data_IF_874227434944
#
_entry.id   IF_874227434944
#
_cell.length_a   1.000
_cell.length_b   1.000
_cell.length_c   1.000
_cell.angle_alpha   90.00
_cell.angle_beta   90.00
_cell.angle_gamma   90.00
#
_symmetry.space_group_name_H-M   'P 1'
#
loop_
_entity.id
_entity.type
_entity.pdbx_description
1 polymer ?
#
# COMPACT_ATOMS: atom_id res chain seq x y z
N UNK A 1 -24.26 17.01 31.05
CA UNK A 1 -23.66 15.67 30.99
C UNK A 1 -24.43 14.20 31.34
N UNK A 2 -23.80 13.52 30.12
CA UNK A 2 -24.27 12.00 29.99
C UNK A 2 -24.41 10.94 31.55
N UNK A 3 -25.34 10.61 31.65
CA UNK A 3 -25.62 9.82 33.13
C UNK A 3 -25.19 8.52 32.79
N UNK A 4 -24.11 7.68 33.55
CA UNK A 4 -24.07 6.13 33.23
C UNK A 4 -25.26 4.95 33.51
N UNK A 5 -25.21 4.60 32.60
CA UNK A 5 -26.43 3.49 32.54
C UNK A 5 -26.10 2.40 33.58
N UNK A 6 -24.69 1.67 34.26
CA UNK A 6 -24.58 1.32 34.88
C UNK A 6 -24.69 1.30 36.22
N UNK A 7 -23.99 2.70 36.76
CA UNK A 7 -24.01 3.13 38.66
C UNK A 7 -25.03 3.82 38.10
N UNK A 8 -25.83 4.61 37.58
CA UNK A 8 -27.26 5.20 37.10
C UNK A 8 -26.83 7.03 37.48
N UNK A 9 -25.65 6.84 37.73
CA UNK A 9 -24.92 8.46 38.61
C UNK A 9 -24.35 9.03 37.38
N UNK A 10 -23.51 10.45 37.16
CA UNK A 10 -23.16 11.54 36.75
C UNK A 10 -22.17 10.63 36.16
N UNK A 11 -21.20 10.89 34.54
CA UNK A 11 -20.20 10.10 34.39
C UNK A 11 -19.00 10.67 34.44
N UNK A 12 -18.19 10.47 35.89
CA UNK A 12 -17.18 10.86 36.18
C UNK A 12 -16.10 10.92 34.99
N UNK A 13 -15.64 9.39 34.92
CA UNK A 13 -14.45 9.20 33.69
C UNK A 13 -15.03 8.44 32.35
N UNK A 14 -15.65 9.67 31.65
CA UNK A 14 -15.97 9.00 29.99
C UNK A 14 -15.19 7.80 29.26
N UNK A 15 -15.66 6.62 29.66
CA UNK A 15 -15.14 5.80 28.83
C UNK A 15 -16.27 5.07 27.58
N UNK A 16 -15.82 4.57 26.62
CA UNK A 16 -17.27 4.45 25.10
C UNK A 16 -16.52 3.25 25.04
N UNK A 17 -17.27 2.55 24.75
CA UNK A 17 -16.91 0.97 24.04
C UNK A 17 -17.33 0.85 22.89
N UNK A 18 -16.01 -0.15 21.99
CA UNK A 18 -15.82 0.10 20.84
C UNK A 18 -16.53 -1.29 20.35
N UNK A 19 -17.81 -1.40 19.14
CA UNK A 19 -18.01 -0.01 17.77
C UNK A 19 -19.18 0.58 18.23
N UNK A 20 -20.06 0.67 19.41
CA UNK A 20 -21.19 0.87 19.52
C UNK A 20 -21.65 2.14 20.06
N UNK A 21 -20.49 3.07 21.10
CA UNK A 21 -19.93 4.51 20.73
C UNK A 21 -20.87 4.77 22.63
N UNK A 22 -21.47 3.53 23.65
CA UNK A 22 -22.23 3.58 24.36
C UNK A 22 -21.12 3.83 25.17
N UNK A 23 -21.40 5.42 26.49
CA UNK A 23 -20.18 5.53 27.71
C UNK A 23 -20.81 5.51 28.84
N UNK A 24 -19.76 5.04 29.36
CA UNK A 24 -19.53 4.55 30.93
C UNK A 24 -18.58 5.25 32.12
N UNK A 25 -18.91 5.25 33.23
CA UNK A 25 -17.64 5.65 34.07
C UNK A 25 -16.78 4.33 33.31
N UNK A 26 -15.31 4.96 33.76
CA UNK A 26 -14.36 3.73 33.22
C UNK A 26 -14.41 2.72 34.81
N UNK A 27 -14.94 2.93 35.83
CA UNK A 27 -14.56 2.01 36.74
C UNK A 27 -16.01 1.04 36.49
N UNK A 28 -16.97 1.41 36.17
CA UNK A 28 -17.97 1.03 35.78
C UNK A 28 -18.03 -0.43 34.75
N UNK A 29 -17.74 0.67 33.63
CA UNK A 29 -17.45 -0.58 32.37
C UNK A 29 -16.52 -1.53 32.80
N UNK A 30 -15.28 -1.29 33.33
CA UNK A 30 -13.95 -2.39 33.53
C UNK A 30 -14.27 -2.98 34.60
N UNK A 31 -14.98 -2.74 35.43
CA UNK A 31 -15.70 -3.96 36.38
C UNK A 31 -16.70 -4.93 35.64
N UNK A 32 -17.34 -4.36 34.80
CA UNK A 32 -18.49 -4.78 33.94
C UNK A 32 -17.71 -6.43 33.11
N UNK A 33 -16.71 -5.68 32.10
CA UNK A 33 -16.06 -6.85 31.32
C UNK A 33 -15.10 -7.80 32.60
N UNK A 34 -14.52 -7.40 33.63
CA UNK A 34 -13.74 -8.11 34.23
C UNK A 34 -14.64 -9.49 34.95
N UNK A 35 -16.37 -8.85 35.12
CA UNK A 35 -16.77 -10.20 35.50
C UNK A 35 -17.98 -11.00 34.81
N UNK A 36 -17.67 -10.45 33.17
CA UNK A 36 -18.67 -10.84 32.18
C UNK A 36 -17.61 -11.82 31.14
N UNK A 37 -17.76 -13.22 31.25
CA UNK A 37 -17.08 -14.52 29.77
C UNK A 37 -17.49 -13.46 28.51
N UNK A 38 -18.94 -12.91 28.47
CA UNK A 38 -19.15 -12.39 27.02
C UNK A 38 -19.02 -11.18 27.52
N UNK A 39 -17.77 -10.09 26.55
CA UNK A 39 -17.40 -8.80 26.99
C UNK A 39 -18.78 -8.00 26.07
N UNK A 40 -19.86 -8.01 26.77
CA UNK A 40 -20.96 -7.22 25.97
C UNK A 40 -21.40 -5.95 26.71
N UNK A 41 -21.86 -5.17 25.82
CA UNK A 41 -22.28 -3.38 26.04
C UNK A 41 -23.54 -4.47 26.97
N UNK A 42 -23.17 -3.26 28.51
CA UNK A 42 -24.43 -3.00 29.64
C UNK A 42 -25.86 -2.17 28.52
N UNK A 43 -25.96 -1.44 27.57
CA UNK A 43 -26.60 -0.97 26.72
C UNK A 43 -27.51 -1.53 25.78
N UNK A 44 -26.15 -1.78 25.22
CA UNK A 44 -26.90 -2.23 23.51
C UNK A 44 -27.06 -4.02 23.31
N UNK A 45 -26.30 -4.19 24.17
CA UNK A 45 -25.66 -5.93 24.63
C UNK A 45 -24.63 -6.33 23.47
N UNK A 46 -24.51 -5.30 22.88
CA UNK A 46 -23.45 -5.73 21.40
C UNK A 46 -22.23 -6.06 21.80
N UNK A 47 -21.37 -6.96 21.35
CA UNK A 47 -19.68 -7.00 22.02
C UNK A 47 -19.48 -6.10 21.78
N UNK A 48 -18.17 -6.06 23.03
CA UNK A 48 -17.21 -5.06 23.10
C UNK A 48 -15.68 -5.21 22.50
N UNK A 49 -15.04 -4.54 21.94
CA UNK A 49 -13.53 -5.05 21.37
C UNK A 49 -12.56 -4.39 21.99
N UNK A 50 -12.65 -3.26 22.38
CA UNK A 50 -12.13 -2.29 23.26
C UNK A 50 -12.88 -1.18 23.71
N UNK A 51 -12.44 -0.81 24.80
CA UNK A 51 -12.75 0.29 25.44
C UNK A 51 -11.46 1.69 25.64
N UNK A 52 -12.29 2.75 25.03
CA UNK A 52 -11.17 4.02 24.76
C UNK A 52 -11.79 5.17 26.41
N UNK A 53 -11.06 5.96 26.69
CA UNK A 53 -11.09 6.66 27.82
C UNK A 53 -11.41 7.73 26.92
N UNK A 54 -12.06 8.64 26.86
CA UNK A 54 -13.06 9.95 26.77
C UNK A 54 -12.77 10.97 27.02
N UNK A 55 -11.68 12.48 26.71
CA UNK A 55 -12.03 13.39 27.65
C UNK A 55 -13.09 14.27 27.31
N UNK A 56 -13.89 14.73 28.18
CA UNK A 56 -15.08 15.96 28.04
C UNK A 56 -14.55 16.92 28.71
N UNK A 57 -13.58 17.53 28.19
CA UNK A 57 -13.74 19.09 28.73
C UNK A 57 -12.64 19.48 29.63
N UNK A 58 -11.88 20.57 29.91
CA UNK A 58 -11.15 20.79 30.63
C UNK A 58 -11.40 21.65 32.00
N UNK A 59 -12.01 21.08 33.27
CA UNK A 59 -11.70 21.50 34.60
C UNK A 59 -11.26 20.78 36.05
N UNK A 60 -10.45 20.72 36.25
CA UNK A 60 -10.59 20.23 37.67
C UNK A 60 -8.87 19.62 37.68
N UNK A 61 -7.77 19.78 37.71
CA UNK A 61 -6.72 19.14 38.84
C UNK A 61 -7.11 17.78 39.38
N UNK A 62 -7.21 16.67 38.48
CA UNK A 62 -6.16 15.51 39.37
C UNK A 62 -4.99 15.77 38.99
N UNK A 63 -4.00 15.51 40.41
CA UNK A 63 -2.76 15.49 40.03
C UNK A 63 -2.08 14.08 39.56
N UNK A 64 -1.77 14.64 38.14
CA UNK A 64 -0.98 13.69 37.70
C UNK A 64 0.20 12.80 38.64
N UNK A 65 0.19 11.61 38.65
CA UNK A 65 1.58 11.49 39.28
C UNK A 65 2.63 11.13 38.27
N UNK A 66 3.72 11.61 37.88
CA UNK A 66 4.13 11.77 37.32
C UNK A 66 5.14 10.35 36.31
N UNK A 67 4.80 9.07 37.08
CA UNK A 67 4.69 8.02 36.40
C UNK A 67 3.47 7.64 34.66
N UNK A 68 2.57 8.24 34.51
CA UNK A 68 2.05 8.98 33.35
C UNK A 68 2.31 9.91 32.89
N UNK A 69 3.29 10.44 32.52
CA UNK A 69 4.01 10.92 31.44
C UNK A 69 4.55 9.99 30.38
N UNK A 70 3.45 9.38 29.60
CA UNK A 70 4.38 8.73 29.02
C UNK A 70 3.26 9.19 27.44
N UNK A 71 4.20 9.62 26.22
CA UNK A 71 3.78 9.73 25.06
C UNK A 71 2.58 9.93 24.65
N UNK A 72 1.83 10.89 24.69
CA UNK A 72 0.47 11.19 24.42
C UNK A 72 0.14 10.46 22.94
N UNK A 73 1.04 10.09 22.25
CA UNK A 73 0.78 9.96 20.98
C UNK A 73 1.31 8.29 20.85
N UNK A 74 1.45 7.74 21.81
CA UNK A 74 2.00 6.14 21.65
C UNK A 74 1.01 5.59 20.81
N UNK A 75 1.78 5.02 19.99
CA UNK A 75 1.20 3.87 18.84
C UNK A 75 0.28 3.14 19.00
N UNK A 76 -1.05 3.36 19.90
CA UNK A 76 -1.85 2.80 20.07
C UNK A 76 -3.56 3.14 19.54
N UNK A 77 -3.34 4.33 19.67
CA UNK A 77 -5.01 5.19 19.25
C UNK A 77 -5.16 5.46 18.07
N UNK A 78 -4.27 5.91 17.16
CA UNK A 78 -3.99 5.73 15.31
C UNK A 78 -5.03 3.96 15.10
N UNK A 79 -4.45 3.69 15.86
CA UNK A 79 -4.98 1.97 15.46
C UNK A 79 -6.02 1.80 15.77
N UNK A 80 -6.59 2.14 16.80
CA UNK A 80 -7.86 1.91 17.36
C UNK A 80 -8.90 3.13 17.09
N UNK A 81 -8.83 4.39 16.05
CA UNK A 81 -9.44 5.34 15.61
C UNK A 81 -9.86 4.40 14.12
N UNK A 82 -8.57 4.42 13.24
CA UNK A 82 -8.80 3.12 12.68
C UNK A 82 -9.48 2.19 12.40
N UNK A 83 -9.38 1.34 12.88
CA UNK A 83 -9.93 0.07 13.44
C UNK A 83 -11.96 0.50 13.88
N UNK A 84 -11.93 1.80 14.40
CA UNK A 84 -13.48 2.21 14.48
C UNK A 84 -13.89 2.52 13.05
N UNK A 85 -13.39 3.14 12.32
CA UNK A 85 -13.34 3.76 10.88
C UNK A 85 -13.79 2.65 9.95
N UNK A 86 -12.76 1.32 10.37
CA UNK A 86 -12.83 0.52 9.17
C UNK A 86 -13.97 -0.40 9.72
N UNK A 87 -14.56 -0.33 10.98
CA UNK A 87 -15.37 -1.03 11.15
C UNK A 87 -16.86 -0.70 10.87
N UNK A 88 -16.99 0.54 11.26
CA UNK A 88 -17.95 1.37 10.37
C UNK A 88 -17.90 1.35 8.55
N UNK A 89 -17.03 1.64 7.47
CA UNK A 89 -17.08 0.76 6.72
C UNK A 89 -17.06 -0.31 6.14
N UNK A 90 -16.72 -1.38 6.98
CA UNK A 90 -17.42 -3.00 7.06
C UNK A 90 -18.47 -3.10 7.22
N UNK A 91 -18.90 -2.47 8.28
CA UNK A 91 -20.33 -2.85 8.35
C UNK A 91 -21.22 -1.51 7.06
N UNK A 92 -20.72 -0.94 6.91
CA UNK A 92 -21.97 0.02 5.71
C UNK A 92 -22.45 -1.02 4.79
N UNK A 93 -23.74 0.16 4.57
CA UNK A 93 -24.52 -0.68 3.44
C UNK A 93 -24.06 -0.31 2.03
N UNK A 94 -23.16 0.40 1.79
CA UNK A 94 -22.04 0.84 0.41
C UNK A 94 -20.82 -0.14 0.32
N UNK A 95 -20.39 -0.70 1.80
CA UNK A 95 -19.33 -1.71 1.69
C UNK A 95 -20.13 -3.43 0.94
N UNK A 96 -21.20 -3.32 1.52
CA UNK A 96 -22.14 -4.88 1.24
C UNK A 96 -22.09 -4.61 -0.36
N UNK A 97 -22.67 -3.16 -0.82
CA UNK A 97 -23.04 -3.22 -2.36
C UNK A 97 -21.98 -3.29 -2.98
N UNK A 98 -20.72 -2.76 -2.96
CA UNK A 98 -19.59 -2.74 -3.50
C UNK A 98 -18.34 -4.51 -3.69
N UNK A 99 -19.42 -5.18 -2.53
CA UNK A 99 -18.86 -6.35 -2.60
C UNK A 99 -19.55 -7.55 -3.24
N UNK A 100 -20.71 -7.09 -3.56
CA UNK A 100 -21.20 -7.68 -4.38
C UNK A 100 -21.01 -7.22 -5.55
N UNK A 101 -21.18 -6.24 -6.33
CA UNK A 101 -20.34 -5.70 -7.59
C UNK A 101 -19.03 -6.35 -7.46
N UNK A 102 -18.25 -6.68 -7.04
CA UNK A 102 -16.93 -6.72 -7.19
C UNK A 102 -17.32 -8.46 -7.09
N UNK A 103 -17.86 -9.60 -6.41
CA UNK A 103 -18.14 -10.92 -6.72
C UNK A 103 -18.48 -10.83 -8.07
N UNK A 104 -19.66 -9.93 -8.33
CA UNK A 104 -20.57 -10.15 -9.78
C UNK A 104 -19.39 -9.98 -10.87
N UNK A 105 -18.31 -9.11 -10.77
CA UNK A 105 -17.18 -8.57 -11.85
C UNK A 105 -16.33 -9.55 -11.79
N UNK A 106 -15.96 -10.18 -10.41
CA UNK A 106 -15.16 -11.48 -10.59
C UNK A 106 -15.65 -12.70 -11.69
N UNK A 107 -16.63 -12.48 -11.90
CA UNK A 107 -17.37 -14.05 -12.67
C UNK A 107 -17.91 -13.55 -14.12
N UNK A 108 -17.39 -12.75 -14.45
CA UNK A 108 -17.37 -12.18 -15.84
C UNK A 108 -16.14 -12.50 -16.27
N UNK A 109 -16.71 -13.89 -17.50
CA UNK A 109 -15.58 -14.20 -18.00
C UNK A 109 -15.74 -13.74 -19.60
N UNK A 110 -14.61 -13.29 -20.21
CA UNK A 110 -14.29 -12.42 -21.17
C UNK A 110 -12.71 -12.07 -20.85
N UNK A 111 -12.68 -10.89 -22.05
CA UNK A 111 -11.04 -10.31 -22.18
C UNK A 111 -11.53 -8.93 -21.73
N UNK A 112 -10.20 -7.77 -21.59
CA UNK A 112 -10.82 -6.81 -20.98
C UNK A 112 -11.80 -5.81 -21.40
N UNK A 113 -12.23 -5.90 -22.88
CA UNK A 113 -12.80 -4.92 -23.34
C UNK A 113 -14.25 -5.83 -22.58
N UNK A 114 -15.19 -6.64 -22.52
CA UNK A 114 -15.94 -7.41 -22.24
C UNK A 114 -16.06 -7.25 -20.51
N UNK A 115 -15.52 -7.47 -19.82
CA UNK A 115 -15.21 -6.43 -18.66
C UNK A 115 -15.77 -5.27 -18.56
N UNK A 116 -14.91 -4.71 -19.30
CA UNK A 116 -15.04 -2.66 -19.49
C UNK A 116 -16.27 -2.38 -19.89
N UNK A 117 -17.28 -3.50 -20.72
CA UNK A 117 -18.40 -3.15 -21.20
C UNK A 117 -19.41 -3.86 -19.74
N UNK A 118 -19.02 -4.54 -19.41
CA UNK A 118 -20.04 -4.93 -18.22
C UNK A 118 -19.63 -3.72 -16.99
N UNK A 119 -18.73 -3.31 -16.74
CA UNK A 119 -18.31 -2.04 -15.79
C UNK A 119 -19.23 -1.09 -16.04
N UNK A 120 -19.71 -0.78 -18.05
CA UNK A 120 -20.00 0.54 -18.22
C UNK A 120 -21.76 0.48 -17.84
N UNK A 121 -22.06 -0.89 -18.33
CA UNK A 121 -23.52 -1.30 -18.19
C UNK A 121 -23.71 -1.29 -16.85
N UNK A 122 -23.32 -1.85 -15.71
CA UNK A 122 -23.76 -2.43 -14.62
C UNK A 122 -23.57 -0.69 -13.57
N UNK A 123 -22.57 0.17 -14.24
CA UNK A 123 -22.82 2.17 -13.28
C UNK A 123 -23.92 2.48 -14.13
N UNK A 124 -24.58 2.09 -15.41
CA UNK A 124 -25.67 2.91 -15.92
C UNK A 124 -26.65 2.48 -15.35
N UNK A 125 -26.83 1.10 -14.82
CA UNK A 125 -28.20 0.27 -14.20
C UNK A 125 -27.94 1.10 -12.77
N UNK A 126 -27.04 1.29 -11.85
CA UNK A 126 -26.75 1.93 -10.62
C UNK A 126 -27.32 3.39 -11.11
N UNK A 127 -27.18 4.22 -12.02
CA UNK A 127 -27.01 5.90 -12.08
C UNK A 127 -28.61 5.67 -12.21
N UNK A 128 -29.40 4.86 -12.96
CA UNK A 128 -30.37 4.61 -12.76
C UNK A 128 -31.76 4.57 -12.13
N UNK A 129 -31.14 3.35 -11.06
CA UNK A 129 -31.72 3.49 -9.64
C UNK A 129 -31.66 4.31 -8.79
N UNK A 130 -30.32 5.08 -9.15
CA UNK A 130 -30.36 7.13 -7.73
C UNK A 130 -31.14 7.45 -8.47
N UNK A 131 -31.70 7.63 -9.93
CA UNK A 131 -32.53 8.69 -10.39
C UNK A 131 -33.79 8.11 -10.45
N UNK A 132 -33.89 6.96 -10.49
CA UNK A 132 -35.65 6.22 -9.89
C UNK A 132 -35.84 6.90 -8.51
N UNK A 133 -34.82 6.53 -7.82
CA UNK A 133 -34.88 6.87 -6.29
C UNK A 133 -34.92 8.52 -5.77
N UNK A 134 -34.41 9.07 -6.82
CA UNK A 134 -34.46 10.21 -6.59
C UNK A 134 -35.98 11.08 -6.93
N UNK A 135 -36.34 10.65 -7.99
CA UNK A 135 -37.73 11.19 -8.71
C UNK A 135 -38.82 10.72 -7.81
N UNK A 136 -38.69 9.31 -7.58
CA UNK A 136 -39.83 8.60 -6.26
C UNK A 136 -39.43 9.43 -4.82
N UNK A 137 -38.52 10.21 -4.18
CA UNK A 137 -38.14 10.56 -3.34
C UNK A 137 -39.12 11.36 -2.14
N UNK A 138 -40.38 10.72 -1.68
CA UNK A 138 -41.51 11.62 -1.07
C UNK A 138 -41.14 13.00 -0.65
N UNK A 139 -39.74 13.97 -0.55
CA UNK A 139 -40.39 14.93 -0.21
C UNK A 139 -40.35 15.56 -2.19
N UNK A 140 -39.21 15.28 -2.93
CA UNK A 140 -39.34 15.22 -4.32
C UNK A 140 -40.99 15.49 -4.98
N UNK A 141 -41.55 14.29 -4.49
CA UNK A 141 -43.11 13.93 -5.13
C UNK A 141 -44.08 14.89 -3.99
N UNK A 142 -43.74 15.07 -2.68
CA UNK A 142 -44.68 16.32 -1.88
C UNK A 142 -44.84 17.38 -3.17
N UNK A 143 -43.48 18.11 -3.43
CA UNK A 143 -43.10 19.06 -3.92
C UNK A 143 -43.44 19.61 -5.64
N UNK A 144 -43.72 18.03 -6.11
CA UNK A 144 -44.31 17.77 -7.06
C UNK A 144 -45.86 18.20 -7.25
N UNK A 145 -46.79 17.81 -6.06
CA UNK A 145 -47.66 17.59 -5.88
C UNK A 145 -48.28 18.92 -5.82
N UNK A 146 -47.74 20.15 -4.67
CA UNK A 146 -47.79 21.26 -4.42
C UNK A 146 -47.54 21.83 -5.50
N UNK A 147 -46.84 21.93 -6.31
CA UNK A 147 -46.40 22.57 -7.53
C UNK A 147 -47.53 22.32 -9.02
N UNK A 148 -48.22 20.98 -8.58
CA UNK A 148 -49.25 20.48 -9.60
C UNK A 148 -50.38 21.66 -9.15
N UNK A 149 -50.55 21.67 -7.81
CA UNK A 149 -51.90 22.02 -7.51
C UNK A 149 -52.17 23.37 -7.41
N UNK A 150 -50.71 24.37 -7.87
CA UNK A 150 -50.97 25.65 -7.84
C UNK A 150 -51.60 26.10 -9.41
N UNK A 151 -52.54 27.08 -8.59
CA UNK A 151 -52.94 28.06 -10.30
C UNK A 151 -52.39 28.15 -11.31
N UNK A 152 -52.44 28.64 -12.53
CA UNK A 152 -51.31 28.30 -13.80
C UNK A 152 -50.99 29.91 -13.47
N UNK A 153 -52.02 30.87 -13.56
CA UNK A 153 -51.30 32.36 -12.80
C UNK A 153 -50.63 32.47 -11.98
N UNK A 154 -50.10 31.53 -10.99
CA UNK A 154 -49.27 31.52 -9.94
C UNK A 154 -47.87 30.91 -10.60
N UNK A 155 -48.13 29.62 -11.06
CA UNK A 155 -47.15 29.07 -12.06
C UNK A 155 -46.12 29.93 -12.62
N UNK A 156 -47.13 31.04 -13.28
CA UNK A 156 -46.82 31.70 -14.41
C UNK A 156 -45.76 32.56 -13.69
N UNK A 157 -46.19 33.33 -12.84
CA UNK A 157 -45.01 34.50 -11.75
C UNK A 157 -44.18 33.45 -11.19
N UNK A 158 -44.03 32.44 -10.82
CA UNK A 158 -43.05 31.93 -9.87
C UNK A 158 -41.46 31.84 -11.24
N UNK A 159 -42.52 31.40 -12.11
CA UNK A 159 -41.58 31.00 -13.65
C UNK A 159 -40.86 31.92 -13.89
N UNK A 160 -41.69 33.10 -13.75
CA UNK A 160 -40.97 34.86 -14.16
C UNK A 160 -40.48 35.06 -13.14
N UNK A 161 -40.31 35.12 -12.11
CA UNK A 161 -39.59 35.19 -10.91
C UNK A 161 -38.22 34.47 -11.14
N UNK A 162 -38.32 33.12 -11.43
CA UNK A 162 -37.30 31.99 -11.17
C UNK A 162 -36.24 32.95 -12.48
N UNK A 163 -36.55 33.00 -13.80
CA UNK A 163 -36.05 33.64 -14.30
C UNK A 163 -35.27 34.99 -14.36
N UNK A 164 -36.05 36.26 -13.69
CA UNK A 164 -35.30 37.05 -12.83
C UNK A 164 -34.46 36.80 -12.01
N UNK A 165 -34.62 35.86 -10.96
CA UNK A 165 -33.38 35.48 -10.39
C UNK A 165 -32.38 35.12 -11.10
N UNK A 166 -32.49 34.16 -12.04
CA UNK A 166 -30.91 33.59 -12.93
C UNK A 166 -31.10 34.53 -13.83
N UNK A 167 -31.23 35.48 -14.14
CA UNK A 167 -30.72 36.39 -15.00
C UNK A 167 -30.33 37.53 -14.03
N UNK A 168 -30.50 37.62 -13.07
CA UNK A 168 -29.71 38.49 -11.91
C UNK A 168 -28.54 37.79 -11.02
N UNK A 169 -28.60 36.74 -11.15
CA UNK A 169 -27.72 35.56 -10.41
C UNK A 169 -26.15 35.66 -11.97
N UNK A 170 -27.22 35.33 -13.04
CA UNK A 170 -25.72 35.72 -14.33
C UNK A 170 -25.10 37.15 -14.48
N UNK A 171 -26.13 38.12 -14.34
CA UNK A 171 -25.72 39.57 -14.26
C UNK A 171 -25.12 39.31 -12.77
N UNK A 172 -24.73 39.05 -11.80
CA UNK A 172 -24.10 39.52 -10.49
C UNK A 172 -22.48 38.01 -10.84
N UNK A 173 -22.56 36.88 -11.11
CA UNK A 173 -21.16 36.03 -11.97
C UNK A 173 -20.55 36.97 -12.86
N UNK A 174 -21.19 37.73 -13.65
CA UNK A 174 -20.62 38.25 -14.78
C UNK A 174 -19.60 39.73 -14.01
N UNK A 175 -20.13 39.93 -12.75
CA UNK A 175 -19.79 41.08 -12.28
C UNK A 175 -18.49 41.17 -11.66
N UNK A 176 -17.35 41.50 -11.41
CA UNK A 176 -15.91 41.10 -10.54
C UNK A 176 -16.28 41.28 -9.08
N UNK A 177 -16.99 42.42 -9.15
CA UNK A 177 -17.50 42.74 -7.39
C UNK A 177 -18.72 42.46 -7.04
N UNK A 178 -19.41 40.83 -7.70
CA UNK A 178 -20.82 40.64 -7.47
C UNK A 178 -20.42 39.84 -6.28
N UNK A 179 -21.80 39.39 -5.52
CA UNK A 179 -21.72 38.58 -4.26
C UNK A 179 -21.14 37.60 -4.82
N UNK A 180 -21.55 36.71 -5.51
CA UNK A 180 -21.56 34.83 -5.92
C UNK A 180 -19.88 35.88 -6.01
N UNK A 181 -19.46 36.44 -6.80
CA UNK A 181 -17.93 36.34 -6.95
C UNK A 181 -17.05 36.45 -5.57
N UNK A 182 -17.80 37.52 -4.99
CA UNK A 182 -16.58 37.79 -3.67
C UNK A 182 -17.23 37.10 -2.22
N UNK A 183 -18.18 35.95 -2.42
CA UNK A 183 -18.44 34.90 -1.17
C UNK A 183 -18.89 34.54 -1.79
N UNK A 184 -20.11 33.71 -2.88
CA UNK A 184 -20.25 32.66 -2.81
C UNK A 184 -19.28 31.66 -3.40
N UNK A 185 -18.72 31.79 -4.83
CA UNK A 185 -17.66 31.86 -5.42
C UNK A 185 -15.96 31.07 -4.29
N UNK A 186 -15.48 31.83 -3.85
CA UNK A 186 -14.45 31.57 -2.85
C UNK A 186 -14.73 30.59 -1.71
N UNK A 187 -15.80 30.27 -1.30
CA UNK A 187 -16.33 29.61 -0.28
C UNK A 187 -16.53 27.93 -0.99
N UNK A 188 -17.85 28.13 -2.08
CA UNK A 188 -17.48 27.03 -2.80
C UNK A 188 -16.33 26.17 -3.23
N UNK A 189 -14.90 27.29 -3.92
CA UNK A 189 -14.24 26.83 -4.46
C UNK A 189 -13.06 26.43 -3.70
N UNK A 190 -13.26 27.03 -2.27
CA UNK A 190 -12.71 26.30 -1.11
C UNK A 190 -13.20 24.94 -0.79
N UNK A 191 -14.28 24.63 -0.40
CA UNK A 191 -15.17 23.44 -0.20
C UNK A 191 -15.03 22.58 -0.91
N UNK A 192 -14.61 22.98 -2.64
CA UNK A 192 -14.27 21.91 -3.44
C UNK A 192 -13.20 21.43 -3.66
N UNK A 193 -11.98 22.08 -3.28
CA UNK A 193 -10.79 21.79 -3.19
C UNK A 193 -10.18 21.07 -2.41
N UNK A 194 -10.88 21.19 -1.02
CA UNK A 194 -11.12 20.75 0.21
C UNK A 194 -11.51 18.99 -0.20
N UNK A 195 -12.78 18.99 -0.85
CA UNK A 195 -13.09 17.93 -1.39
C UNK A 195 -11.95 16.74 -2.32
N UNK A 196 -12.03 17.54 -2.99
CA UNK A 196 -10.69 17.42 -4.10
C UNK A 196 -9.58 16.75 -3.49
N UNK A 197 -8.84 17.23 -2.42
CA UNK A 197 -8.16 16.84 -1.44
C UNK A 197 -7.95 15.86 -0.54
N UNK A 198 -9.56 15.43 -0.41
CA UNK A 198 -9.48 14.32 0.54
C UNK A 198 -9.68 13.11 -0.23
N UNK A 199 -10.76 13.68 -1.37
CA UNK A 199 -10.61 12.06 -2.89
C UNK A 199 -8.93 11.73 -2.69
N UNK A 200 -8.37 12.74 -3.09
CA UNK A 200 -6.76 12.49 -3.48
C UNK A 200 -5.75 11.67 -2.63
N UNK A 201 -6.45 12.00 -1.30
CA UNK A 201 -5.81 11.06 -0.12
C UNK A 201 -6.16 9.61 -0.36
N UNK A 202 -7.87 9.61 -0.44
CA UNK A 202 -8.20 8.26 -0.47
C UNK A 202 -7.76 7.59 -1.28
N UNK A 203 -7.73 7.97 -2.60
CA UNK A 203 -7.01 7.31 -3.83
C UNK A 203 -5.73 7.01 -3.35
N UNK A 204 -5.07 8.30 -3.14
CA UNK A 204 -3.16 7.88 -2.66
C UNK A 204 -3.28 6.35 -1.53
N UNK A 205 -4.33 6.13 -0.96
CA UNK A 205 -4.06 4.92 0.20
C UNK A 205 -3.88 3.74 -0.56
N UNK A 206 -4.53 3.44 -1.31
CA UNK A 206 -4.59 2.14 -2.50
C UNK A 206 -3.38 1.95 -3.76
N UNK A 207 -3.46 3.36 -3.92
CA UNK A 207 -2.02 3.23 -5.02
C UNK A 207 -0.97 3.09 -4.30
N UNK A 208 -0.42 3.36 -3.33
CA UNK A 208 0.95 2.99 -2.91
C UNK A 208 1.50 2.12 -2.37
N UNK A 209 0.79 1.01 -1.91
CA UNK A 209 1.22 -0.17 -1.59
C UNK A 209 2.06 -1.12 -3.26
N UNK A 210 0.85 -0.31 -4.49
CA UNK A 210 0.75 -1.49 -5.30
C UNK A 210 2.11 -0.64 -6.10
N UNK A 211 2.45 0.58 -5.77
CA UNK A 211 3.28 1.26 -6.58
C UNK A 211 5.35 0.99 -5.83
N UNK A 212 4.96 0.57 -4.43
CA UNK A 212 5.75 0.02 -4.18
C UNK A 212 6.08 -1.33 -4.63
N UNK A 213 5.24 -2.56 -4.83
CA UNK A 213 5.31 -3.65 -5.40
C UNK A 213 6.06 -3.62 -6.71
N UNK A 214 5.57 -2.93 -7.55
CA UNK A 214 6.24 -2.37 -8.68
C UNK A 214 7.35 -2.16 -8.79
N UNK A 215 7.95 -1.52 -8.23
CA UNK A 215 9.03 -0.95 -7.30
C UNK A 215 10.13 -1.73 -7.43
N UNK A 216 9.57 -2.53 -6.40
CA UNK A 216 10.15 -4.01 -6.34
C UNK A 216 10.63 -5.30 -7.47
N UNK A 217 9.68 -5.40 -8.05
CA UNK A 217 9.76 -6.03 -9.01
C UNK A 217 10.37 -5.80 -10.24
N UNK A 218 10.65 -4.28 -10.31
CA UNK A 218 11.49 -3.84 -11.32
C UNK A 218 13.26 -3.92 -10.79
N UNK A 219 13.21 -3.63 -9.14
CA UNK A 219 14.81 -3.75 -8.91
C UNK A 219 15.26 -5.24 -8.40
N UNK A 220 14.19 -6.12 -8.56
CA UNK A 220 14.42 -7.68 -8.87
C UNK A 220 14.75 -7.87 -10.08
N UNK A 221 14.00 -7.26 -11.24
CA UNK A 221 14.70 -7.53 -12.17
C UNK A 221 15.79 -7.18 -12.91
N UNK A 222 16.23 -5.84 -12.43
CA UNK A 222 17.56 -5.22 -12.68
C UNK A 222 18.65 -6.01 -12.34
N UNK A 223 18.63 -6.44 -10.83
CA UNK A 223 19.54 -7.30 -10.66
C UNK A 223 19.75 -8.88 -11.13
N UNK A 224 18.59 -9.32 -11.34
CA UNK A 224 18.41 -10.72 -12.33
C UNK A 224 19.13 -10.28 -13.86
N UNK A 225 19.01 -9.04 -14.10
CA UNK A 225 19.85 -8.70 -15.64
C UNK A 225 21.48 -8.85 -14.98
N UNK A 226 21.52 -8.15 -14.62
CA UNK A 226 22.93 -8.14 -13.68
C UNK A 226 23.79 -8.84 -13.26
N UNK A 227 23.41 -9.59 -12.77
CA UNK A 227 23.56 -11.34 -12.75
C UNK A 227 23.52 -12.22 -14.18
N UNK A 228 23.04 -12.02 -14.84
CA UNK A 228 22.95 -12.54 -15.90
C UNK A 228 24.32 -12.30 -17.08
N UNK A 229 24.07 -11.01 -17.48
CA UNK A 229 25.42 -10.01 -18.19
C UNK A 229 26.70 -10.39 -17.54
N UNK A 230 26.83 -10.43 -16.01
CA UNK A 230 28.50 -10.22 -15.46
C UNK A 230 28.55 -12.26 -15.54
N UNK A 231 27.91 -13.13 -15.29
CA UNK A 231 27.85 -14.40 -15.81
C UNK A 231 28.63 -14.58 -17.58
N UNK A 232 27.53 -14.24 -18.19
CA UNK A 232 28.00 -14.10 -19.77
C UNK A 232 29.45 -13.97 -20.15
N UNK A 233 29.83 -12.71 -19.15
CA UNK A 233 30.88 -11.81 -19.40
C UNK A 233 32.16 -12.95 -18.51
N UNK A 234 31.59 -13.66 -17.85
CA UNK A 234 32.79 -14.45 -17.02
C UNK A 234 33.18 -15.15 -18.01
N UNK A 235 32.22 -15.99 -18.51
CA UNK A 235 32.30 -17.15 -19.74
C UNK A 235 33.33 -16.75 -20.62
N UNK A 236 32.92 -15.76 -21.45
CA UNK A 236 33.80 -15.08 -22.61
C UNK A 236 34.60 -15.08 -22.23
N UNK A 237 35.27 -14.41 -20.92
CA UNK A 237 36.84 -14.20 -20.51
C UNK A 237 37.35 -15.36 -20.62
N UNK A 238 36.54 -16.73 -19.68
CA UNK A 238 37.19 -18.08 -19.37
C UNK A 238 37.89 -18.27 -20.97
N UNK A 239 36.95 -18.33 -21.95
CA UNK A 239 36.99 -18.69 -22.85
C UNK A 239 37.86 -18.21 -24.02
N UNK A 240 38.18 -16.86 -24.16
CA UNK A 240 39.43 -15.54 -24.57
C UNK A 240 40.61 -16.16 -23.41
N UNK A 241 40.66 -16.84 -22.29
CA UNK A 241 41.93 -16.71 -21.77
C UNK A 241 41.67 -18.36 -21.82
N UNK A 242 41.19 -19.29 -22.33
CA UNK A 242 41.47 -20.49 -23.17
C UNK A 242 41.82 -20.35 -24.69
N UNK A 243 41.46 -19.49 -25.28
CA UNK A 243 42.08 -19.34 -26.11
C UNK A 243 43.50 -18.89 -26.66
N UNK A 244 43.95 -18.16 -25.57
CA UNK A 244 44.92 -17.30 -25.65
C UNK A 244 45.90 -18.57 -25.18
N UNK A 245 45.67 -19.10 -24.04
CA UNK A 245 46.63 -19.99 -23.46
C UNK A 245 47.19 -20.91 -24.32
N UNK A 246 47.13 -21.37 -25.01
CA UNK A 246 48.53 -21.92 -26.10
C UNK A 246 49.07 -20.95 -26.72
N UNK A 247 48.58 -19.65 -27.23
CA UNK A 247 49.43 -18.54 -27.95
C UNK A 247 50.48 -18.03 -26.60
N UNK A 248 50.10 -18.17 -25.19
CA UNK A 248 50.89 -17.68 -24.37
C UNK A 248 52.15 -18.62 -23.94
N UNK A 249 51.73 -19.85 -23.82
CA UNK A 249 52.56 -20.95 -23.73
C UNK A 249 53.89 -20.99 -24.63
N UNK A 250 53.01 -20.52 -26.08
CA UNK A 250 53.80 -20.84 -26.96
C UNK A 250 55.03 -20.10 -27.21
N UNK A 251 54.13 -18.57 -26.62
CA UNK A 251 55.79 -17.07 -26.67
C UNK A 251 56.53 -17.38 -25.47
N UNK A 252 56.35 -18.08 -24.01
CA UNK A 252 56.76 -18.33 -22.65
C UNK A 252 58.01 -19.62 -22.73
N UNK A 253 57.91 -20.57 -23.67
CA UNK A 253 58.49 -21.13 -24.27
C UNK A 253 60.09 -20.63 -25.37
N UNK A 254 59.64 -19.14 -25.90
CA UNK A 254 60.56 -19.17 -26.57
C UNK A 254 61.38 -18.34 -25.80
N UNK A 255 61.37 -17.75 -24.45
CA UNK A 255 62.36 -17.05 -23.72
C UNK A 255 63.12 -17.39 -23.18
N UNK A 256 62.76 -18.99 -22.85
CA UNK A 256 63.73 -19.11 -21.81
C UNK A 256 64.70 -20.49 -21.80
N UNK A 257 64.99 -20.19 -23.34
CA UNK A 257 66.33 -21.86 -23.90
C UNK A 257 67.19 -21.21 -24.57
N UNK A 258 68.01 -20.66 -25.10
CA UNK A 258 68.33 -20.38 -26.25
C UNK A 258 69.26 -22.14 -27.26
N UNK A 259 69.68 -22.83 -25.71
CA UNK A 259 70.86 -23.52 -26.74
C UNK A 259 70.63 -25.08 -25.98
N UNK A 260 69.78 -25.65 -25.81
CA UNK A 260 69.66 -26.86 -25.69
C UNK A 260 67.87 -27.76 -26.31
N UNK A 261 67.24 -26.74 -26.49
CA UNK A 261 66.10 -27.05 -26.69
C UNK A 261 65.37 -27.39 -27.81
N UNK A 262 66.13 -28.32 -28.39
CA UNK A 262 65.45 -29.06 -29.68
C UNK A 262 65.51 -29.88 -29.67
N UNK A 263 65.99 -31.08 -29.16
CA UNK A 263 65.10 -32.20 -28.51
C UNK A 263 64.54 -32.04 -27.49
N UNK A 264 64.21 -31.73 -26.17
CA UNK A 264 63.94 -31.36 -25.30
C UNK A 264 62.24 -30.69 -25.94
N UNK A 265 62.05 -29.89 -26.77
CA UNK A 265 60.71 -29.59 -27.48
C UNK A 265 59.75 -30.43 -28.19
N UNK A 266 60.39 -31.66 -28.92
CA UNK A 266 59.46 -32.75 -29.09
C UNK A 266 59.14 -33.43 -28.07
N UNK A 267 59.77 -33.99 -26.95
CA UNK A 267 59.01 -34.89 -25.84
C UNK A 267 58.58 -34.29 -25.17
N UNK A 268 58.54 -32.41 -24.45
CA UNK A 268 57.93 -32.16 -23.38
C UNK A 268 56.16 -32.38 -23.37
N UNK A 269 56.01 -32.07 -24.48
CA UNK A 269 54.39 -31.97 -24.79
C UNK A 269 53.86 -33.76 -24.26
N UNK A 270 54.53 -34.75 -24.86
CA UNK A 270 54.19 -35.82 -25.00
C UNK A 270 54.56 -36.19 -23.47
N UNK A 271 55.76 -36.08 -22.53
CA UNK A 271 55.90 -35.92 -20.99
C UNK A 271 55.13 -35.69 -20.56
N UNK A 272 54.48 -34.65 -20.82
CA UNK A 272 52.84 -33.14 -20.00
C UNK A 272 51.93 -33.79 -20.37
N UNK A 273 51.74 -34.55 -21.45
CA UNK A 273 50.45 -35.69 -21.64
C UNK A 273 50.44 -36.87 -20.94
N UNK A 274 52.16 -37.37 -20.72
CA UNK A 274 52.05 -38.82 -20.09
C UNK A 274 51.63 -38.46 -18.02
N UNK A 275 51.80 -37.18 -18.34
CA UNK A 275 52.09 -36.55 -16.74
C UNK A 275 50.56 -36.53 -16.27
N UNK A 276 49.59 -36.18 -17.29
CA UNK A 276 47.99 -36.10 -16.75
C UNK A 276 47.65 -37.25 -16.70
N UNK A 277 47.67 -38.12 -18.32
CA UNK A 277 47.17 -39.26 -18.13
C UNK A 277 47.44 -40.56 -17.72
N UNK A 278 48.38 -40.71 -17.13
CA UNK A 278 49.21 -41.75 -16.73
C UNK A 278 49.66 -41.45 -15.09
N UNK A 279 48.81 -41.78 -14.13
CA UNK A 279 49.24 -41.81 -12.84
C UNK A 279 50.35 -42.43 -12.10
N UNK A 280 51.10 -43.59 -12.47
CA UNK A 280 52.02 -43.96 -12.30
C UNK A 280 53.63 -43.37 -12.62
N UNK A 281 53.49 -42.31 -13.69
CA UNK A 281 54.57 -41.85 -14.04
C UNK A 281 54.47 -40.22 -13.17
N UNK A 282 53.18 -39.90 -12.60
CA UNK A 282 52.89 -38.94 -12.09
C UNK A 282 53.72 -38.90 -10.53
N UNK A 283 54.02 -39.70 -9.63
CA UNK A 283 54.55 -40.12 -8.69
C UNK A 283 55.91 -40.87 -9.03
N UNK A 284 56.48 -41.34 -9.82
CA UNK A 284 57.95 -41.54 -10.17
C UNK A 284 59.09 -39.58 -10.49
N UNK A 285 57.90 -38.58 -10.99
CA UNK A 285 58.07 -37.34 -11.21
C UNK A 285 58.45 -36.93 -9.94
N UNK A 286 57.38 -36.88 -9.13
CA UNK A 286 57.59 -36.73 -7.91
C UNK A 286 58.64 -37.22 -6.88
N UNK A 287 59.05 -38.38 -7.05
CA UNK A 287 60.05 -39.26 -6.20
C UNK A 287 61.70 -38.39 -6.93
N UNK A 288 61.73 -37.69 -8.22
CA UNK A 288 62.64 -37.53 -9.14
C UNK A 288 62.91 -36.14 -7.88
N UNK A 289 61.98 -35.02 -8.17
CA UNK A 289 62.06 -34.08 -7.66
C UNK A 289 62.37 -33.97 -6.26
N UNK A 290 62.20 -34.93 -5.48
CA UNK A 290 62.63 -34.71 -3.85
C UNK A 290 64.21 -35.09 -3.94
N UNK A 291 64.53 -35.87 -4.24
CA UNK A 291 65.97 -36.43 -4.36
C UNK A 291 66.82 -35.01 -5.25
N UNK A 292 66.33 -34.06 -6.07
CA UNK A 292 67.21 -33.43 -6.27
C UNK A 292 67.48 -32.53 -5.59
N UNK A 293 66.15 -32.00 -4.24
CA UNK A 293 65.99 -31.12 -3.53
C UNK A 293 67.27 -31.49 -2.10
N UNK A 294 66.83 -32.58 -1.91
CA UNK A 294 67.96 -33.22 -1.01
C UNK A 294 69.16 -32.94 -1.27
N UNK A 295 69.58 -33.13 -2.65
CA UNK A 295 71.29 -32.91 -3.04
C UNK A 295 71.80 -31.53 -3.44
N UNK A 296 70.70 -30.24 -3.31
CA UNK A 296 70.51 -28.43 -2.93
C UNK A 296 70.97 -28.63 -1.64
N UNK A 297 70.05 -29.31 -0.55
CA UNK A 297 70.79 -28.94 0.77
C UNK A 297 71.90 -29.84 1.30
N UNK A 298 72.39 -30.94 0.27
CA UNK A 298 73.80 -31.13 1.24
C UNK A 298 74.72 -30.25 0.15
N UNK A 299 74.90 -29.35 -0.46
CA UNK A 299 75.30 -28.45 -1.05
C UNK A 299 75.89 -27.01 -0.18
N UNK A 300 74.97 -27.07 0.83
CA UNK A 300 74.68 -25.73 1.83
C UNK A 300 75.33 -26.01 3.36
N UNK A 301 75.89 -27.21 3.59
CA UNK A 301 76.50 -27.86 4.95
C UNK A 301 78.17 -27.79 4.30
#
# INVERSE_FOLDING_TARGET
MPNCSVCLDLVRVATCCVPCGHIFCYSCIHRWISRSPDTKCPQCRGTIHCIQKVILEANESAELTEEEMQDPWSHSDWDNMLLSVLNIWKTSPVKRACDRVKGEFQRVDGDIEDKAEWLKDKTVFYLDILKTRAINHPRIVDLRTRWSNLNDDKKFWYSVFLVIILFLLVADVQNENGLFQLVTWPICKTMLTVLYEILRCLFYIPVRPVFGLIRCAIEVLWILVDIVINTILCLMNIVTILLLLPANLMNSFGILIPNLATKAKMFLPVVMLLYVFVPNFQLWCRQMLVRLQRNDQAQEH
#
